data_IF_570571802970
#
_entry.id   IF_570571802970
#
_cell.length_a   1.000
_cell.length_b   1.000
_cell.length_c   1.000
_cell.angle_alpha   90.00
_cell.angle_beta   90.00
_cell.angle_gamma   90.00
#
_symmetry.space_group_name_H-M   'P 1'
#
loop_
_entity.id
_entity.type
_entity.pdbx_description
1 polymer ?
#
# COMPACT_ATOMS: atom_id res chain seq x y z
N UNK A 1 1.08 21.63 27.84
CA UNK A 1 2.01 21.61 27.13
C UNK A 1 1.57 20.83 25.51
N UNK A 2 1.42 22.11 24.94
CA UNK A 2 0.80 21.68 23.32
C UNK A 2 1.97 21.13 22.41
N UNK A 3 1.76 19.90 21.93
CA UNK A 3 3.06 19.69 20.95
C UNK A 3 2.30 19.22 19.16
N UNK A 4 3.25 19.28 18.37
CA UNK A 4 2.69 19.20 16.66
C UNK A 4 3.04 18.22 16.29
N UNK A 5 2.09 17.49 15.55
CA UNK A 5 2.98 16.12 14.73
C UNK A 5 3.08 16.78 13.30
N UNK A 6 4.39 16.48 12.39
CA UNK A 6 4.16 16.97 11.15
C UNK A 6 4.93 15.78 9.92
N UNK A 7 5.00 16.01 9.10
CA UNK A 7 5.55 14.70 7.92
C UNK A 7 5.66 15.42 6.88
N UNK A 8 6.71 15.26 5.89
CA UNK A 8 6.48 15.82 4.66
C UNK A 8 6.38 14.39 3.52
N UNK A 9 5.82 14.40 2.01
CA UNK A 9 5.38 13.83 1.35
C UNK A 9 5.77 14.66 0.09
N UNK A 10 6.32 13.64 -0.92
CA UNK A 10 6.54 14.36 -2.17
C UNK A 10 4.85 14.08 -3.35
N UNK A 11 4.99 15.06 -4.54
CA UNK A 11 3.98 14.89 -5.07
C UNK A 11 4.24 15.20 -6.09
N UNK A 12 4.30 14.26 -7.64
CA UNK A 12 4.30 14.62 -8.79
C UNK A 12 3.28 14.84 -9.78
N UNK A 13 3.75 15.16 -10.51
CA UNK A 13 2.35 15.96 -11.40
C UNK A 13 2.15 14.56 -12.32
N UNK A 14 3.04 13.34 -12.44
CA UNK A 14 2.72 12.50 -13.65
C UNK A 14 3.71 10.83 -13.07
N UNK A 15 3.05 9.72 -13.04
CA UNK A 15 3.99 8.56 -12.94
C UNK A 15 5.74 9.08 -13.94
N UNK A 16 5.51 9.72 -15.13
CA UNK A 16 6.51 9.81 -15.47
C UNK A 16 7.62 10.50 -15.12
N UNK A 17 7.56 11.28 -14.05
CA UNK A 17 8.81 11.69 -13.19
C UNK A 17 9.27 10.72 -12.48
N UNK A 18 8.45 9.33 -11.96
CA UNK A 18 8.94 8.28 -10.92
C UNK A 18 10.84 8.11 -11.61
N UNK A 19 11.17 7.59 -10.55
CA UNK A 19 12.67 6.78 -11.10
C UNK A 19 11.63 5.74 -11.56
N UNK A 20 12.93 5.00 -12.23
CA UNK A 20 12.89 3.85 -13.02
C UNK A 20 12.04 2.23 -12.04
N UNK A 21 13.11 2.19 -11.30
CA UNK A 21 12.65 1.30 -9.89
C UNK A 21 10.79 1.65 -9.58
N UNK A 22 10.74 2.63 -9.31
CA UNK A 22 9.22 2.66 -8.68
C UNK A 22 8.28 2.84 -9.75
N UNK A 23 8.67 3.55 -11.09
CA UNK A 23 7.69 3.51 -12.18
C UNK A 23 7.33 1.60 -12.40
N UNK A 24 8.27 0.84 -12.01
CA UNK A 24 8.17 -0.25 -12.48
C UNK A 24 7.49 -1.24 -11.34
N UNK A 25 7.33 -0.78 -10.02
CA UNK A 25 6.73 -1.17 -9.20
C UNK A 25 4.93 -0.79 -8.80
N UNK A 26 5.12 0.94 -9.49
CA UNK A 26 3.82 1.13 -9.80
C UNK A 26 3.00 0.32 -10.86
N UNK A 27 4.14 -0.29 -11.63
CA UNK A 27 2.92 -0.53 -13.11
C UNK A 27 2.63 -2.14 -12.61
N UNK A 28 3.87 -3.00 -11.55
CA UNK A 28 3.05 -3.75 -11.41
C UNK A 28 1.74 -3.94 -10.43
N UNK A 29 1.84 -2.62 -9.48
CA UNK A 29 0.38 -3.07 -8.55
C UNK A 29 -0.47 -2.43 -9.64
N UNK A 30 -0.58 -1.46 -10.96
CA UNK A 30 -1.67 -1.52 -11.37
C UNK A 30 -1.93 -2.97 -12.45
N UNK A 31 -0.68 -3.47 -12.45
CA UNK A 31 -1.05 -5.06 -13.09
C UNK A 31 -2.19 -5.94 -12.61
N UNK A 32 -1.92 -6.15 -11.33
CA UNK A 32 -2.22 -6.57 -9.93
C UNK A 32 -3.79 -6.20 -9.78
N UNK A 33 -4.48 -5.15 -10.49
CA UNK A 33 -5.78 -4.67 -10.40
C UNK A 33 -6.63 -5.85 -10.82
N UNK A 34 -5.72 -6.31 -12.14
CA UNK A 34 -6.51 -7.33 -13.12
C UNK A 34 -7.37 -8.64 -11.97
N UNK A 35 -6.51 -8.79 -11.35
CA UNK A 35 -6.64 -10.31 -10.29
C UNK A 35 -7.95 -9.66 -9.44
N UNK A 36 -8.17 -8.51 -9.10
CA UNK A 36 -8.98 -8.13 -8.37
C UNK A 36 -10.70 -8.76 -8.10
N UNK A 37 -11.03 -9.64 -7.39
CA UNK A 37 -12.02 -9.44 -7.46
C UNK A 37 -13.23 -9.20 -6.24
N UNK A 38 -13.97 -7.96 -7.35
CA UNK A 38 -14.92 -6.85 -6.62
C UNK A 38 -16.19 -6.62 -7.37
N UNK A 39 -17.36 -7.84 -7.39
CA UNK A 39 -18.47 -7.91 -8.07
C UNK A 39 -19.38 -6.72 -7.77
N UNK A 40 -19.19 -6.63 -6.27
CA UNK A 40 -20.00 -6.17 -4.85
C UNK A 40 -19.72 -4.14 -5.25
N UNK A 41 -18.84 -3.66 -4.93
CA UNK A 41 -18.49 -2.37 -5.14
C UNK A 41 -18.08 -1.90 -6.45
N UNK A 42 -17.23 -2.99 -7.18
CA UNK A 42 -16.46 -2.41 -8.91
C UNK A 42 -15.48 -1.81 -8.88
N UNK A 43 -14.93 -1.78 -7.54
CA UNK A 43 -13.81 -0.78 -7.03
C UNK A 43 -12.23 -1.94 -7.04
N UNK A 44 -11.87 -2.19 -8.30
CA UNK A 44 -10.49 -2.77 -8.19
C UNK A 44 -9.67 -2.05 -7.74
N UNK A 45 -8.54 -2.61 -6.78
CA UNK A 45 -7.83 -2.12 -5.85
C UNK A 45 -6.47 -3.40 -6.56
N UNK A 46 -4.97 -2.84 -6.69
CA UNK A 46 -3.96 -3.56 -6.60
C UNK A 46 -2.68 -2.44 -6.00
N UNK A 47 -2.00 -3.78 -5.20
CA UNK A 47 -0.79 -3.31 -4.81
C UNK A 47 0.43 -4.17 -5.18
N UNK A 48 1.47 -3.87 -4.72
CA UNK A 48 2.96 -4.95 -5.55
C UNK A 48 3.67 -3.86 -4.52
N UNK A 49 4.54 -4.66 -3.86
CA UNK A 49 6.04 -4.71 -3.11
C UNK A 49 6.85 -4.97 -3.02
N UNK A 50 8.05 -4.55 -3.08
CA UNK A 50 9.37 -4.90 -3.56
C UNK A 50 10.22 -5.06 -1.98
N UNK A 51 10.57 -6.19 -1.95
CA UNK A 51 11.21 -6.66 -0.79
C UNK A 51 12.82 -6.79 -0.85
N UNK A 52 13.64 -7.13 0.24
CA UNK A 52 14.97 -6.26 0.30
C UNK A 52 15.85 -7.58 -0.46
N UNK A 53 15.17 -9.05 -1.51
CA UNK A 53 16.11 -9.68 -2.23
C UNK A 53 15.53 -8.91 -3.61
N UNK A 54 15.15 -7.74 -3.97
CA UNK A 54 14.32 -7.87 -4.84
C UNK A 54 13.46 -8.03 -5.81
N UNK A 55 12.80 -9.33 -5.07
CA UNK A 55 11.77 -9.51 -5.40
C UNK A 55 10.47 -8.72 -5.30
N UNK A 56 9.21 -8.49 -6.74
CA UNK A 56 8.45 -7.61 -6.14
C UNK A 56 6.89 -8.75 -6.30
N UNK A 57 6.30 -8.68 -4.91
CA UNK A 57 5.15 -9.61 -4.76
C UNK A 57 4.18 -8.55 -4.88
N UNK A 58 2.78 -9.55 -5.57
CA UNK A 58 1.53 -8.42 -5.87
C UNK A 58 0.51 -9.17 -4.57
N UNK A 59 -0.35 -7.92 -4.70
CA UNK A 59 -1.83 -8.54 -3.83
C UNK A 59 -3.12 -7.97 -4.54
N UNK A 60 -4.20 -7.49 -4.47
CA UNK A 60 -5.74 -7.18 -5.05
C UNK A 60 -6.74 -7.19 -4.13
N UNK A 61 -7.17 -6.76 -4.19
CA UNK A 61 -8.91 -6.47 -3.12
C UNK A 61 -9.37 -7.85 -3.81
N UNK A 62 -9.91 -8.66 -2.57
CA UNK A 62 -11.07 -9.76 -3.05
C UNK A 62 -12.16 -9.68 -2.01
N UNK A 63 -13.75 -9.39 -2.60
CA UNK A 63 -14.43 -8.88 -1.84
C UNK A 63 -15.07 -10.25 -1.25
N UNK A 64 -16.30 -10.31 -0.59
CA UNK A 64 -17.04 -11.23 0.17
C UNK A 64 -18.32 -10.72 -0.55
N UNK A 65 -19.82 -11.53 0.03
CA UNK A 65 -21.22 -11.25 0.33
C UNK A 65 -20.91 -11.16 1.56
N UNK A 66 -20.38 -11.67 2.86
CA UNK A 66 -19.97 -11.45 4.13
C UNK A 66 -19.07 -9.92 3.87
N UNK A 67 -19.30 -9.24 4.28
CA UNK A 67 -18.48 -8.30 3.99
C UNK A 67 -17.21 -7.88 4.99
N UNK A 68 -17.60 -8.23 6.44
CA UNK A 68 -16.09 -8.41 7.10
C UNK A 68 -15.36 -8.68 6.85
N UNK A 69 -15.57 -10.30 6.08
CA UNK A 69 -14.79 -11.30 5.24
C UNK A 69 -13.41 -10.83 3.99
N UNK A 70 -14.09 -9.75 3.37
CA UNK A 70 -13.36 -8.86 2.33
C UNK A 70 -12.10 -8.41 2.70
N UNK A 71 -11.18 -8.25 1.81
CA UNK A 71 -9.64 -8.07 2.14
C UNK A 71 -8.96 -7.13 0.96
N UNK A 72 -8.44 -6.00 1.91
CA UNK A 72 -8.12 -5.09 1.19
C UNK A 72 -6.63 -5.22 0.20
N UNK A 73 -6.62 -5.19 -0.79
CA UNK A 73 -5.24 -5.46 -1.88
C UNK A 73 -4.06 -5.25 -0.62
N UNK A 74 -3.48 -4.40 -0.44
CA UNK A 74 -2.40 -3.95 0.41
C UNK A 74 -2.17 -5.49 1.78
N UNK A 75 -3.48 -5.73 1.65
CA UNK A 75 -3.51 -6.59 3.17
C UNK A 75 -3.50 -8.08 2.35
N UNK A 76 -3.73 -8.24 1.29
CA UNK A 76 -3.73 -9.65 0.60
C UNK A 76 -2.14 -9.71 0.49
N UNK A 77 -1.42 -8.24 0.50
CA UNK A 77 -0.14 -8.70 -0.42
C UNK A 77 0.63 -9.03 1.22
N UNK A 78 0.31 -8.06 2.24
CA UNK A 78 1.30 -7.85 3.00
C UNK A 78 1.17 -9.67 4.10
N UNK A 79 -0.09 -10.13 4.27
CA UNK A 79 -0.49 -11.39 4.32
C UNK A 79 0.42 -12.25 3.81
N UNK A 80 0.04 -12.23 2.43
CA UNK A 80 1.51 -13.18 1.43
C UNK A 80 2.89 -13.23 2.12
N UNK A 81 3.20 -11.94 1.71
CA UNK A 81 4.68 -11.77 2.64
C UNK A 81 5.23 -12.08 4.11
N UNK A 82 4.29 -11.81 4.71
CA UNK A 82 4.44 -12.87 6.05
C UNK A 82 4.44 -14.32 6.10
N UNK A 83 3.90 -14.58 5.21
CA UNK A 83 3.89 -16.22 5.05
C UNK A 83 4.51 -16.82 4.03
N UNK A 84 5.23 -16.55 3.14
CA UNK A 84 6.25 -16.63 2.03
C UNK A 84 7.59 -16.20 2.49
N UNK A 85 7.86 -15.23 2.61
CA UNK A 85 8.63 -14.44 3.01
C UNK A 85 9.00 -13.49 4.24
N UNK A 86 9.08 -14.90 5.13
CA UNK A 86 9.18 -14.06 6.51
C UNK A 86 10.79 -13.66 6.86
N UNK A 87 11.38 -13.50 6.43
CA UNK A 87 12.33 -13.00 6.31
C UNK A 87 12.84 -11.78 5.64
N UNK A 88 12.15 -11.65 4.65
CA UNK A 88 12.13 -10.21 3.61
C UNK A 88 11.79 -8.92 4.50
N UNK A 89 12.47 -7.91 4.12
CA UNK A 89 11.88 -6.26 4.54
C UNK A 89 10.95 -6.24 3.36
N UNK A 90 10.17 -5.22 3.61
CA UNK A 90 9.70 -4.34 2.41
C UNK A 90 10.36 -3.08 1.77
N UNK A 91 10.86 -2.85 1.19
CA UNK A 91 11.41 -1.65 1.15
C UNK A 91 9.94 -0.50 0.46
N UNK A 92 9.58 -0.78 -0.48
CA UNK A 92 8.08 -0.04 -0.88
C UNK A 92 7.09 -0.86 -1.61
N UNK A 93 6.26 -0.21 -1.65
CA UNK A 93 4.88 -0.53 -1.68
C UNK A 93 4.13 0.58 -2.71
N UNK A 94 3.55 0.12 -3.82
CA UNK A 94 2.96 0.92 -5.02
C UNK A 94 1.48 0.07 -4.71
N UNK A 95 0.83 1.36 -4.93
CA UNK A 95 -1.06 1.22 -4.97
C UNK A 95 -1.68 1.58 -6.12
N UNK A 96 -2.30 1.03 -6.41
CA UNK A 96 -3.32 1.61 -7.78
C UNK A 96 -4.35 1.02 -7.96
N UNK A 97 -5.52 1.47 -9.01
CA UNK A 97 -7.03 1.41 -8.56
C UNK A 97 -7.62 1.98 -10.05
N UNK A 98 -8.69 1.01 -10.28
CA UNK A 98 -9.51 0.83 -11.37
C UNK A 98 -10.86 1.09 -11.27
N UNK A 99 -11.55 2.18 -10.69
CA UNK A 99 -12.85 1.74 -10.48
C UNK A 99 -14.13 1.85 -11.52
N UNK A 100 -14.68 1.01 -11.43
CA UNK A 100 -15.97 0.76 -12.57
C UNK A 100 -16.28 1.36 -13.79
N UNK A 101 -14.72 1.09 -14.61
CA UNK A 101 -14.79 1.62 -15.88
C UNK A 101 -14.17 2.88 -15.82
N UNK A 102 -14.28 3.69 -15.05
CA UNK A 102 -13.91 5.05 -14.54
C UNK A 102 -12.12 4.74 -14.85
N UNK A 103 -11.44 5.91 -15.67
CA UNK A 103 -10.33 6.61 -15.38
C UNK A 103 -9.59 7.01 -13.86
N UNK A 104 -8.77 5.82 -13.34
CA UNK A 104 -8.37 6.64 -11.69
C UNK A 104 -7.21 7.78 -12.12
N UNK A 105 -7.66 8.89 -11.54
CA UNK A 105 -6.68 10.25 -12.00
C UNK A 105 -6.18 11.08 -10.77
N UNK A 106 -6.04 10.17 -9.48
CA UNK A 106 -5.94 10.42 -8.24
C UNK A 106 -4.93 9.80 -7.81
N UNK A 107 -4.33 9.94 -6.68
CA UNK A 107 -3.17 8.97 -5.70
C UNK A 107 -4.93 8.93 -4.45
N UNK A 108 -4.27 6.68 -4.74
CA UNK A 108 -4.93 6.42 -3.42
C UNK A 108 -4.71 6.41 -2.39
N UNK A 109 -5.25 6.61 -0.93
CA UNK A 109 -4.68 6.26 -0.12
C UNK A 109 -4.81 4.99 0.36
N UNK A 110 -4.17 4.18 1.14
CA UNK A 110 -4.71 2.61 1.69
C UNK A 110 -5.66 3.09 3.27
N UNK A 111 -6.62 2.61 3.39
CA UNK A 111 -7.59 2.43 4.84
C UNK A 111 -7.07 2.76 5.84
N UNK A 112 -7.89 2.70 6.86
CA UNK A 112 -7.38 2.84 8.06
C UNK A 112 -6.95 1.43 8.24
N UNK A 113 -7.22 0.41 8.28
CA UNK A 113 -6.79 -0.75 8.81
C UNK A 113 -5.56 -1.16 7.93
N UNK A 114 -5.48 -1.07 6.75
CA UNK A 114 -3.99 -1.22 6.07
C UNK A 114 -3.15 0.14 6.50
N UNK A 115 -3.75 0.95 7.28
CA UNK A 115 -2.49 1.87 7.46
C UNK A 115 -1.97 1.24 8.68
N UNK A 116 -2.61 0.40 9.43
CA UNK A 116 -2.31 -0.17 10.86
C UNK A 116 -1.67 -1.34 10.32
N UNK A 117 -2.12 -2.76 9.42
CA UNK A 117 -0.95 -3.36 8.77
C UNK A 117 0.32 -2.84 8.66
N UNK A 118 0.40 -1.67 7.67
CA UNK A 118 1.70 -1.35 6.93
C UNK A 118 2.45 -0.78 8.65
N UNK A 119 1.81 -0.19 9.25
CA UNK A 119 2.43 0.02 10.58
C UNK A 119 3.34 -1.37 11.53
N UNK A 120 2.36 -2.31 11.99
CA UNK A 120 2.78 -3.40 12.42
C UNK A 120 4.19 -4.39 11.65
N UNK A 121 3.82 -4.06 9.95
CA UNK A 121 4.83 -4.45 8.99
C UNK A 121 6.42 -3.41 9.57
N UNK A 122 6.38 -2.23 9.39
CA UNK A 122 7.15 -1.10 9.80
C UNK A 122 8.04 -1.91 11.44
N UNK A 123 7.21 -1.86 11.79
CA UNK A 123 7.77 -2.70 13.57
C UNK A 123 8.37 -3.78 13.84
N UNK A 124 7.80 -4.74 12.76
CA UNK A 124 8.13 -5.90 12.93
C UNK A 124 9.64 -6.20 12.68
N UNK A 125 9.85 -5.22 11.16
CA UNK A 125 10.98 -5.35 10.69
C UNK A 125 12.14 -4.14 10.84
N UNK A 126 12.03 -3.57 11.41
CA UNK A 126 12.40 -1.97 12.02
C UNK A 126 13.32 -1.47 10.80
N UNK A 127 12.03 -1.19 9.58
CA UNK A 127 11.96 -1.13 8.20
C UNK A 127 11.46 0.21 7.59
N UNK A 128 11.49 1.04 7.63
CA UNK A 128 10.17 2.02 6.71
C UNK A 128 9.91 1.59 5.21
N UNK A 129 8.26 1.86 5.15
CA UNK A 129 8.27 1.11 3.97
C UNK A 129 7.38 2.07 3.49
N UNK A 130 8.27 2.78 2.22
CA UNK A 130 8.32 3.91 0.92
C UNK A 130 6.87 3.72 0.55
N UNK A 131 5.84 4.22 0.52
CA UNK A 131 4.32 4.61 0.01
C UNK A 131 4.45 4.91 -1.07
N UNK A 132 4.14 4.48 -2.73
CA UNK A 132 3.61 4.59 -3.98
C UNK A 132 2.42 4.97 -4.64
N UNK A 133 1.41 5.74 -4.59
CA UNK A 133 0.14 5.93 -4.39
C UNK A 133 -0.29 7.03 -5.76
N UNK A 134 -0.98 6.45 -6.68
CA UNK A 134 -1.47 6.45 -7.96
C UNK A 134 -2.61 5.87 -8.75
N UNK A 135 -3.41 6.73 -9.31
CA UNK A 135 -3.95 6.28 -10.25
C UNK A 135 -3.88 6.03 -11.42
N UNK A 136 -4.65 5.57 -12.78
CA UNK A 136 -3.59 4.97 -14.16
C UNK A 136 -3.03 6.10 -14.82
N UNK A 137 -4.33 7.56 -14.01
CA UNK A 137 -3.41 9.14 -14.58
C UNK A 137 -3.22 9.72 -13.41
N UNK A 138 -3.17 11.10 -13.82
CA UNK A 138 -2.42 12.37 -13.07
C UNK A 138 -1.59 12.10 -11.89
N UNK A 139 -1.95 12.79 -10.44
CA UNK A 139 -0.75 13.12 -10.01
C UNK A 139 -0.48 12.01 -9.11
N UNK A 140 0.99 11.60 -8.64
CA UNK A 140 1.69 10.42 -7.79
C UNK A 140 2.02 11.19 -6.75
N UNK A 141 1.60 10.37 -5.19
CA UNK A 141 1.86 11.00 -4.06
C UNK A 141 2.94 9.92 -3.63
N UNK A 142 4.10 10.22 -2.94
CA UNK A 142 5.39 9.56 -2.94
C UNK A 142 5.57 9.65 -1.11
N UNK A 143 5.64 8.75 -0.07
CA UNK A 143 5.25 8.78 1.45
C UNK A 143 6.55 7.94 2.14
N UNK A 144 7.29 8.65 2.52
CA UNK A 144 9.09 8.06 2.92
C UNK A 144 8.61 6.70 3.69
N UNK A 145 7.37 6.96 4.70
CA UNK A 145 7.25 5.99 6.01
C UNK A 145 5.75 5.41 5.90
N UNK A 146 5.29 4.22 5.82
CA UNK A 146 4.22 4.15 5.78
C UNK A 146 3.55 4.80 7.73
N UNK A 147 4.17 4.64 8.53
CA UNK A 147 3.57 4.72 9.80
C UNK A 147 3.65 6.49 9.78
N UNK A 148 3.75 6.84 9.32
CA UNK A 148 4.04 8.67 8.89
C UNK A 148 1.75 8.96 8.46
N UNK A 149 1.36 8.08 8.02
CA UNK A 149 0.18 8.31 7.83
C UNK A 149 -1.27 7.48 8.54
N UNK A 150 -0.64 7.33 9.68
CA UNK A 150 -0.95 6.80 10.79
C UNK A 150 -0.79 7.30 12.71
N UNK A 151 -0.80 8.57 12.36
CA UNK A 151 -0.10 9.45 13.70
C UNK A 151 -1.29 8.30 15.11
N UNK A 152 -0.09 8.42 15.97
CA UNK A 152 -0.47 7.74 16.95
C UNK A 152 -1.43 6.12 17.24
N UNK A 153 -0.71 5.69 16.22
CA UNK A 153 -0.73 4.05 15.54
C UNK A 153 -0.84 3.12 16.80
N UNK A 154 -2.19 2.64 17.10
CA UNK A 154 -1.42 1.33 17.85
C UNK A 154 -0.45 0.44 17.61
N UNK A 155 0.38 0.18 18.81
CA UNK A 155 1.71 -0.39 18.74
C UNK A 155 1.66 -1.71 19.76
N UNK A 156 2.55 -3.06 19.69
CA UNK A 156 2.51 -3.73 20.81
C UNK A 156 3.05 -3.77 21.62
N UNK A 157 3.78 -2.25 21.87
CA UNK A 157 4.70 -2.03 23.14
C UNK A 157 4.38 -1.95 24.22
N UNK A 158 2.77 -2.12 24.33
CA UNK A 158 2.02 -2.24 25.44
C UNK A 158 1.59 -3.24 25.89
N UNK A 159 1.76 -4.06 24.57
CA UNK A 159 1.40 -5.78 24.98
C UNK A 159 2.84 -6.14 25.75
N UNK A 160 3.69 -5.62 26.17
CA UNK A 160 5.14 -6.29 26.65
C UNK A 160 6.09 -7.18 25.37
N UNK A 161 6.02 -6.62 24.49
CA UNK A 161 6.56 -7.42 23.42
C UNK A 161 7.64 -6.25 22.35
#
# INVERSE_FOLDING_TARGET
MQKKFEFEYEELDSKEALVAEDLALLNAAFKAVETAFAPYSKFKVGAAARLSNGQIILGSNQESASYPVGICAERTLLNSIGSQFPNETILAMAISYLPNDVDSDHPLSPCGMCRQSLLDYEIRYNSPIKLILAGKKGKVMLIPSASQILPFGFTGSILGK
#
